data_IF_973653676370
#
_entry.id   IF_973653676370
#
_cell.length_a   1.000
_cell.length_b   1.000
_cell.length_c   1.000
_cell.angle_alpha   90.00
_cell.angle_beta   90.00
_cell.angle_gamma   90.00
#
_symmetry.space_group_name_H-M   'P 1'
#
loop_
_entity.id
_entity.type
_entity.pdbx_description
1 polymer ?
#
# COMPACT_ATOMS: atom_id res chain seq x y z
N UNK A 1 -34.30 14.14 23.76
CA UNK A 1 -34.08 14.93 22.31
C UNK A 1 -33.05 14.33 21.81
N UNK A 2 -33.14 13.55 20.91
CA UNK A 2 -32.12 12.15 20.49
C UNK A 2 -31.43 13.53 19.36
N UNK A 3 -30.18 13.73 19.02
CA UNK A 3 -29.89 14.36 18.15
C UNK A 3 -29.07 13.39 16.82
N UNK A 4 -29.69 13.77 15.57
CA UNK A 4 -28.94 12.70 14.53
C UNK A 4 -27.68 12.63 14.20
N UNK A 5 -26.60 12.80 14.76
CA UNK A 5 -25.05 13.08 14.57
C UNK A 5 -24.39 11.66 14.08
N UNK A 6 -25.62 10.36 14.42
CA UNK A 6 -24.83 9.03 14.23
C UNK A 6 -24.37 8.69 12.67
N UNK A 7 -24.68 9.77 11.86
CA UNK A 7 -24.07 8.66 10.12
C UNK A 7 -22.86 9.21 9.81
N UNK A 8 -22.65 10.65 10.14
CA UNK A 8 -21.55 11.33 9.16
C UNK A 8 -20.33 10.39 9.75
N UNK A 9 -20.37 10.51 11.55
CA UNK A 9 -18.78 9.90 11.41
C UNK A 9 -18.52 8.33 11.26
N UNK A 10 -19.90 7.48 10.97
CA UNK A 10 -19.10 6.24 10.21
C UNK A 10 -18.85 5.87 9.40
N UNK A 11 -19.38 6.48 8.05
CA UNK A 11 -19.07 6.90 6.87
C UNK A 11 -17.71 7.66 6.84
N UNK A 12 -17.12 8.30 7.44
CA UNK A 12 -15.54 8.93 8.28
C UNK A 12 -15.06 8.00 8.42
N UNK A 13 -14.80 7.49 9.86
CA UNK A 13 -14.35 6.29 10.30
C UNK A 13 -13.97 4.82 9.61
N UNK A 14 -15.28 4.42 8.66
CA UNK A 14 -15.03 3.47 8.03
C UNK A 14 -14.18 3.98 6.61
N UNK A 15 -13.94 5.24 6.01
CA UNK A 15 -13.15 6.08 5.08
C UNK A 15 -11.39 5.65 6.18
N UNK A 16 -11.66 6.61 6.61
CA UNK A 16 -10.09 5.98 7.46
C UNK A 16 -9.96 4.66 7.48
N UNK A 17 -10.32 3.66 8.42
CA UNK A 17 -10.02 1.95 8.12
C UNK A 17 -9.83 1.71 6.68
N UNK A 18 -10.28 2.07 5.80
CA UNK A 18 -9.92 1.62 4.58
C UNK A 18 -8.69 2.07 4.01
N UNK A 19 -8.45 3.65 4.14
CA UNK A 19 -6.98 4.16 4.18
C UNK A 19 -5.87 3.79 4.91
N UNK A 20 -5.81 3.64 5.95
CA UNK A 20 -4.86 2.73 7.02
C UNK A 20 -4.86 1.57 6.31
N UNK A 21 -5.77 0.67 5.93
CA UNK A 21 -5.22 -0.43 5.54
C UNK A 21 -4.62 -0.58 4.09
N UNK A 22 -4.70 0.61 3.22
CA UNK A 22 -4.20 0.89 1.82
C UNK A 22 -2.94 0.58 2.24
N UNK A 23 -2.58 1.44 3.25
CA UNK A 23 -0.90 2.51 3.53
C UNK A 23 -0.70 1.15 4.40
N UNK A 24 -1.21 0.34 5.27
CA UNK A 24 -0.29 -1.21 5.53
C UNK A 24 0.14 -2.20 4.58
N UNK A 25 -1.03 -2.45 3.72
CA UNK A 25 -0.75 -3.44 2.93
C UNK A 25 0.59 -2.93 1.52
N UNK A 26 0.31 -1.68 1.63
CA UNK A 26 1.13 -0.93 0.80
C UNK A 26 3.24 -0.88 1.40
N UNK A 27 2.70 -0.97 2.86
CA UNK A 27 4.44 -1.35 3.67
C UNK A 27 4.52 -2.88 3.60
N UNK A 28 3.12 -3.50 4.11
CA UNK A 28 3.93 -5.06 4.19
C UNK A 28 4.62 -4.85 2.98
N UNK A 29 3.96 -5.30 1.58
CA UNK A 29 4.55 -5.79 0.55
C UNK A 29 5.63 -4.72 -0.39
N UNK A 30 5.81 -4.13 0.35
CA UNK A 30 7.27 -3.69 0.38
C UNK A 30 8.69 -4.14 1.22
N UNK A 31 7.95 -5.10 1.92
CA UNK A 31 9.15 -5.64 2.86
C UNK A 31 8.88 -6.43 3.14
N UNK A 32 7.39 -7.71 3.34
CA UNK A 32 7.78 -8.57 3.59
C UNK A 32 7.66 -9.96 2.52
N UNK A 33 8.84 -11.03 3.35
CA UNK A 33 8.63 -12.19 2.49
C UNK A 33 7.06 -12.86 2.23
N UNK A 34 6.41 -13.02 1.33
CA UNK A 34 5.13 -13.41 1.14
C UNK A 34 5.30 -14.76 1.64
N UNK A 35 6.26 -15.49 1.63
CA UNK A 35 5.63 -17.35 1.80
C UNK A 35 5.92 -17.21 3.22
N UNK A 36 6.22 -16.45 4.14
CA UNK A 36 6.19 -16.78 5.43
C UNK A 36 5.07 -15.24 6.06
N UNK A 37 3.84 -16.73 6.43
CA UNK A 37 2.62 -15.75 6.57
C UNK A 37 2.98 -15.26 8.29
N UNK A 38 3.52 -15.61 8.91
CA UNK A 38 3.57 -15.53 10.32
C UNK A 38 4.28 -14.12 10.29
N UNK A 39 5.25 -13.63 9.69
CA UNK A 39 6.19 -12.54 9.10
C UNK A 39 5.17 -11.45 8.55
N UNK A 40 4.16 -11.78 7.82
CA UNK A 40 3.04 -10.92 6.97
C UNK A 40 2.50 -11.20 8.30
N UNK A 41 1.71 -11.11 9.65
CA UNK A 41 0.94 -10.90 10.06
C UNK A 41 1.41 -10.04 11.47
N UNK A 42 3.11 -10.45 11.99
CA UNK A 42 3.90 -9.56 12.31
C UNK A 42 3.79 -8.00 11.73
N UNK A 43 4.16 -8.14 10.62
CA UNK A 43 4.31 -7.17 10.37
C UNK A 43 3.02 -5.94 9.61
N UNK A 44 2.16 -6.70 9.66
CA UNK A 44 0.66 -6.02 9.66
C UNK A 44 0.25 -4.97 10.83
N UNK A 45 0.35 -6.07 11.75
CA UNK A 45 0.18 -5.36 13.58
C UNK A 45 1.08 -4.18 13.51
N UNK A 46 2.43 -4.76 13.49
CA UNK A 46 3.50 -3.00 13.61
C UNK A 46 2.92 -2.25 13.14
N UNK A 47 2.87 -2.25 11.32
CA UNK A 47 2.79 -1.38 10.46
C UNK A 47 1.00 -0.37 10.83
N UNK A 48 0.33 -1.41 10.92
CA UNK A 48 -1.06 -0.86 11.58
C UNK A 48 -0.67 0.26 13.00
N UNK A 49 -0.62 -0.66 13.57
CA UNK A 49 -0.50 0.26 14.94
C UNK A 49 0.48 1.88 14.86
N UNK A 50 1.74 1.30 14.06
CA UNK A 50 2.47 2.91 13.73
C UNK A 50 1.78 3.97 12.81
N UNK A 51 1.00 3.24 11.93
CA UNK A 51 0.40 4.28 11.33
C UNK A 51 -1.11 4.86 12.25
N UNK A 52 -1.74 4.26 12.95
CA UNK A 52 -2.32 4.72 13.95
C UNK A 52 -2.39 5.77 14.93
N UNK A 53 -0.90 5.52 15.21
CA UNK A 53 -0.24 6.57 16.56
C UNK A 53 0.13 7.62 15.40
N UNK A 54 0.85 7.95 14.58
CA UNK A 54 1.12 8.58 13.68
C UNK A 54 0.01 9.33 13.46
N UNK A 55 -1.31 9.18 12.68
CA UNK A 55 -2.13 10.08 12.20
C UNK A 55 -2.89 10.51 13.59
N UNK A 56 -2.97 10.08 14.95
CA UNK A 56 -3.35 10.24 16.12
C UNK A 56 -2.82 11.46 16.85
N UNK A 57 -1.20 11.25 16.82
CA UNK A 57 -0.13 12.41 17.07
C UNK A 57 -0.75 13.93 15.98
N UNK A 58 -0.90 13.80 14.71
CA UNK A 58 -0.94 14.75 14.05
C UNK A 58 -2.30 15.45 14.18
N UNK A 59 -3.50 14.52 14.30
CA UNK A 59 -4.73 15.59 14.84
C UNK A 59 -4.42 16.02 16.43
N UNK A 60 -3.81 15.56 17.16
CA UNK A 60 -3.59 15.96 18.75
C UNK A 60 -3.01 17.49 18.58
N UNK A 61 -1.69 17.27 17.53
CA UNK A 61 -0.89 18.29 17.19
C UNK A 61 -2.28 19.59 16.54
N UNK A 62 -2.78 19.32 15.79
CA UNK A 62 -3.48 20.23 15.01
C UNK A 62 -4.46 20.41 15.52
N UNK A 63 -5.09 19.82 16.75
CA UNK A 63 -6.57 20.84 17.78
C UNK A 63 -7.36 20.74 17.13
N UNK A 64 -8.53 21.52 17.10
CA UNK A 64 -9.84 20.71 16.79
C UNK A 64 -11.16 20.61 17.51
N UNK A 65 -12.23 20.77 17.03
CA UNK A 65 -13.52 19.93 18.01
C UNK A 65 -13.22 18.20 16.82
N UNK A 66 -14.05 17.32 17.58
CA UNK A 66 -14.52 16.07 16.66
C UNK A 66 -14.65 15.80 15.64
N UNK A 67 -15.18 16.59 14.79
CA UNK A 67 -15.63 16.68 13.62
C UNK A 67 -14.20 16.97 12.53
N UNK A 68 -13.50 18.24 12.96
CA UNK A 68 -12.17 18.35 12.17
C UNK A 68 -11.16 17.48 12.80
N UNK A 69 -11.28 16.59 13.80
CA UNK A 69 -10.23 15.75 13.81
C UNK A 69 -10.92 14.41 13.15
N UNK A 70 -11.72 14.58 12.93
CA UNK A 70 -11.93 12.89 11.84
C UNK A 70 -11.84 13.35 10.29
N UNK A 71 -11.76 14.79 9.76
CA UNK A 71 -11.55 14.99 8.61
C UNK A 71 -10.24 14.96 8.81
N UNK A 72 -9.23 15.44 9.56
CA UNK A 72 -7.83 15.61 9.60
C UNK A 72 -7.46 14.49 9.66
N UNK A 73 -7.59 13.18 10.56
CA UNK A 73 -7.19 12.13 10.29
C UNK A 73 -7.48 11.51 8.88
N UNK A 74 -8.58 11.42 8.12
CA UNK A 74 -8.67 11.27 7.09
C UNK A 74 -7.89 11.25 5.47
N UNK A 75 -7.48 12.90 6.00
CA UNK A 75 -6.10 13.47 5.22
C UNK A 75 -4.81 13.20 5.10
N UNK A 76 -4.28 12.90 6.96
CA UNK A 76 -3.18 12.25 7.12
C UNK A 76 -3.14 10.64 6.54
N UNK A 77 -4.37 10.11 6.49
CA UNK A 77 -4.59 8.57 6.04
C UNK A 77 -4.55 8.16 4.88
N UNK A 78 -4.83 9.30 4.13
CA UNK A 78 -4.89 9.67 2.52
C UNK A 78 -3.18 9.88 2.14
N UNK A 79 -2.36 10.90 2.96
CA UNK A 79 -1.10 11.70 2.26
C UNK A 79 -0.21 9.89 2.86
N UNK A 80 -0.38 9.45 3.80
CA UNK A 80 0.50 8.31 4.34
C UNK A 80 0.59 7.26 3.26
N UNK A 81 -1.11 6.99 3.00
CA UNK A 81 -1.17 6.01 1.71
C UNK A 81 -0.16 6.45 0.52
N UNK A 82 -0.16 7.45 0.36
CA UNK A 82 0.47 7.84 -0.75
C UNK A 82 1.37 8.26 -0.95
N UNK A 83 2.31 8.15 -0.02
CA UNK A 83 3.97 8.16 0.35
C UNK A 83 4.14 6.90 0.44
N UNK A 84 3.72 6.36 0.94
CA UNK A 84 4.35 4.54 1.19
C UNK A 84 3.87 3.55 -0.51
N UNK A 85 2.46 4.47 -1.35
CA UNK A 85 2.47 3.89 -2.22
C UNK A 85 3.81 4.40 -3.07
N UNK A 86 4.14 5.53 -3.45
CA UNK A 86 5.25 5.99 -3.72
C UNK A 86 6.80 5.28 -3.48
N UNK A 87 6.80 5.51 -2.08
CA UNK A 87 7.71 4.53 -1.49
C UNK A 87 7.99 2.68 -2.14
N UNK A 88 7.02 2.47 -2.21
CA UNK A 88 6.78 0.94 -2.90
C UNK A 88 6.99 0.97 -4.53
N UNK A 89 6.63 1.54 -5.18
CA UNK A 89 7.09 1.58 -6.59
C UNK A 89 8.09 2.49 -6.95
N UNK A 90 9.10 3.35 -6.09
CA UNK A 90 10.26 3.26 -5.93
C UNK A 90 11.32 2.28 -5.87
N UNK A 91 11.28 1.11 -4.56
CA UNK A 91 11.35 0.42 -4.64
C UNK A 91 11.42 -1.00 -6.00
N UNK A 92 10.54 -0.96 -6.42
CA UNK A 92 9.84 -2.04 -7.59
C UNK A 92 10.91 -1.78 -8.71
N UNK A 93 11.03 -0.20 -9.13
CA UNK A 93 11.52 0.28 -10.35
C UNK A 93 13.26 -0.39 -10.07
N UNK A 94 13.79 -0.46 -9.03
CA UNK A 94 14.64 -0.66 -8.55
C UNK A 94 15.32 -2.07 -8.83
N UNK A 95 13.68 -3.30 -8.53
CA UNK A 95 13.96 -4.79 -8.56
C UNK A 95 14.62 -5.07 -9.91
N UNK A 96 15.07 -6.46 -10.13
CA UNK A 96 15.45 -7.26 -11.42
C UNK A 96 14.68 -7.51 -11.87
N UNK A 97 13.45 -7.72 -12.11
CA UNK A 97 12.30 -7.86 -13.38
C UNK A 97 11.96 -6.39 -13.80
N UNK A 98 11.77 -5.19 -13.30
CA UNK A 98 11.77 -3.96 -13.58
C UNK A 98 12.60 -3.55 -14.69
N UNK A 99 14.00 -3.85 -13.79
CA UNK A 99 15.05 -3.31 -14.88
C UNK A 99 15.47 -4.52 -15.70
N UNK A 100 15.38 -5.57 -15.86
CA UNK A 100 15.49 -6.67 -16.92
C UNK A 100 14.26 -6.33 -18.16
N UNK A 101 13.04 -5.85 -17.95
CA UNK A 101 12.35 -5.26 -18.63
C UNK A 101 12.78 -3.91 -19.32
N UNK A 102 13.32 -3.28 -18.53
CA UNK A 102 13.76 -2.21 -19.27
C UNK A 102 14.91 -1.89 -20.12
N UNK A 103 15.32 -3.09 -19.93
CA UNK A 103 16.86 -3.55 -21.04
C UNK A 103 16.40 -3.93 -21.75
N UNK A 104 15.61 -4.49 -21.77
CA UNK A 104 14.96 -5.43 -23.02
C UNK A 104 14.50 -4.46 -24.21
N UNK A 105 13.13 -3.44 -23.59
CA UNK A 105 12.62 -2.48 -24.44
C UNK A 105 13.80 -1.66 -25.04
N UNK A 106 14.76 -1.21 -24.12
CA UNK A 106 15.56 -0.20 -24.56
C UNK A 106 16.43 -1.04 -25.73
N UNK A 107 16.79 -2.15 -25.63
CA UNK A 107 17.72 -2.60 -26.54
C UNK A 107 16.58 -3.44 -28.15
N UNK A 108 15.75 -3.49 -27.80
CA UNK A 108 14.65 -3.77 -28.53
C UNK A 108 14.09 -2.11 -29.85
N UNK A 109 14.11 -1.12 -29.07
CA UNK A 109 14.20 0.33 -29.44
C UNK A 109 15.49 0.58 -30.24
N UNK A 110 16.49 0.23 -29.92
CA UNK A 110 17.07 0.47 -30.55
C UNK A 110 17.77 -0.63 -31.82
N UNK A 111 17.43 -1.40 -32.13
CA UNK A 111 17.53 -2.36 -32.78
C UNK A 111 16.74 -2.31 -33.83
N UNK A 112 15.59 -1.37 -33.25
CA UNK A 112 14.50 -0.74 -34.52
C UNK A 112 14.90 0.68 -35.02
N UNK A 113 15.59 1.37 -34.21
CA UNK A 113 16.25 2.73 -34.75
C UNK A 113 17.52 3.05 -34.11
N UNK A 114 18.67 2.69 -34.05
CA UNK A 114 19.81 2.89 -33.74
C UNK A 114 20.28 4.22 -33.16
N UNK A 115 19.48 5.16 -33.81
CA UNK A 115 20.10 6.84 -33.36
C UNK A 115 19.32 7.46 -32.36
N UNK A 116 17.75 6.92 -31.94
CA UNK A 116 16.87 7.26 -31.70
C UNK A 116 17.30 7.16 -29.46
N UNK A 117 18.65 7.44 -29.61
CA UNK A 117 18.52 7.22 -28.09
C UNK A 117 17.80 8.16 -26.75
N UNK A 118 17.39 8.89 -27.06
CA UNK A 118 16.91 9.21 -26.15
C UNK A 118 14.89 8.95 -26.03
N UNK A 119 14.20 8.42 -27.38
CA UNK A 119 13.26 7.52 -27.35
C UNK A 119 13.36 6.31 -26.89
N UNK A 120 14.67 5.43 -27.08
CA UNK A 120 14.64 3.98 -26.00
C UNK A 120 14.88 4.67 -24.39
N UNK A 121 15.38 5.31 -24.20
CA UNK A 121 16.06 5.68 -22.71
C UNK A 121 14.17 6.03 -22.28
N UNK A 122 13.56 7.00 -22.94
CA UNK A 122 12.30 7.22 -22.85
C UNK A 122 10.94 5.83 -22.67
N UNK A 123 11.05 5.61 -23.46
CA UNK A 123 10.45 3.60 -23.70
C UNK A 123 10.65 2.94 -22.57
N UNK A 124 12.05 2.54 -22.05
CA UNK A 124 12.84 2.11 -21.19
C UNK A 124 12.29 2.11 -19.67
N UNK A 125 12.29 3.48 -19.42
CA UNK A 125 12.03 4.06 -18.17
C UNK A 125 10.44 4.09 -18.37
N UNK A 126 9.16 4.06 -19.25
CA UNK A 126 7.98 4.12 -19.27
C UNK A 126 8.06 2.84 -18.76
N UNK A 127 8.37 1.39 -19.81
CA UNK A 127 8.37 0.17 -19.15
C UNK A 127 8.58 -0.33 -17.69
N UNK A 128 9.92 0.54 -17.19
CA UNK A 128 10.18 0.09 -15.96
C UNK A 128 8.94 0.45 -15.03
N UNK A 129 8.02 1.38 -15.00
CA UNK A 129 7.45 2.54 -14.49
C UNK A 129 5.94 1.37 -14.42
N UNK A 130 5.59 0.92 -15.76
CA UNK A 130 4.64 0.05 -15.97
C UNK A 130 4.58 -1.44 -15.24
N UNK A 131 5.86 -2.22 -15.19
CA UNK A 131 6.26 -2.82 -14.28
C UNK A 131 6.18 -3.20 -13.35
N UNK A 132 7.00 -1.87 -12.57
CA UNK A 132 7.12 -1.49 -11.13
C UNK A 132 5.55 -1.75 -10.67
N UNK A 133 4.78 -1.10 -11.73
CA UNK A 133 2.65 -0.89 -10.90
C UNK A 133 2.49 -2.31 -11.34
N UNK A 134 2.55 -3.03 -12.40
CA UNK A 134 2.39 -4.59 -12.30
C UNK A 134 2.99 -5.59 -10.92
N UNK A 135 4.12 -5.33 -10.35
CA UNK A 135 4.37 -5.99 -9.68
C UNK A 135 3.85 -5.54 -8.11
N UNK A 136 3.09 -4.55 -8.06
CA UNK A 136 2.90 -3.83 -7.11
C UNK A 136 1.62 -4.49 -6.82
N UNK A 137 0.87 -4.59 -8.37
CA UNK A 137 -0.58 -5.02 -8.21
C UNK A 137 -0.57 -6.73 -7.50
N UNK A 138 0.58 -7.42 -8.17
CA UNK A 138 0.68 -8.60 -8.23
C UNK A 138 0.73 -9.05 -6.79
N UNK A 139 1.76 -8.48 -5.86
CA UNK A 139 1.82 -8.43 -4.52
C UNK A 139 0.79 -8.25 -3.69
N UNK A 140 0.41 -7.38 -4.14
CA UNK A 140 -0.71 -6.87 -3.23
C UNK A 140 -1.85 -8.19 -3.58
N UNK A 141 -1.69 -8.73 -4.38
CA UNK A 141 -3.08 -9.70 -4.83
C UNK A 141 -2.34 -10.66 -3.71
N UNK A 142 -1.46 -11.33 -4.14
CA UNK A 142 -0.06 -12.03 -3.24
C UNK A 142 -0.68 -12.10 -1.51
N UNK A 143 -0.61 -10.83 -1.00
CA UNK A 143 -0.77 -10.88 0.06
C UNK A 143 -2.25 -11.00 0.74
N UNK A 144 -3.36 -10.84 -0.21
CA UNK A 144 -4.57 -10.88 0.10
C UNK A 144 -5.09 -12.37 0.52
N UNK A 145 -4.31 -13.53 -0.65
CA UNK A 145 -3.90 -14.89 -0.98
C UNK A 145 -3.43 -15.35 0.51
N UNK A 146 -2.19 -14.97 0.99
CA UNK A 146 -1.73 -15.41 2.23
C UNK A 146 -2.45 -15.19 3.49
N UNK A 147 -3.32 -13.90 3.42
CA UNK A 147 -3.92 -13.46 4.57
C UNK A 147 -5.63 -14.75 4.73
N UNK A 148 -6.02 -14.66 3.44
CA UNK A 148 -7.15 -15.83 3.11
C UNK A 148 -6.63 -17.18 3.90
N UNK A 149 -5.42 -17.93 3.08
CA UNK A 149 -5.06 -18.72 3.68
C UNK A 149 -4.75 -18.78 5.16
N UNK A 150 -4.08 -18.16 5.51
CA UNK A 150 -3.83 -17.99 7.25
C UNK A 150 -5.19 -17.97 8.07
N UNK A 151 -6.13 -17.43 7.58
CA UNK A 151 -7.62 -17.31 8.27
C UNK A 151 -8.22 -18.34 8.07
N UNK A 152 -8.10 -19.18 6.93
CA UNK A 152 -8.76 -20.70 6.53
C UNK A 152 -7.86 -21.66 7.42
N UNK A 153 -6.84 -21.28 8.38
CA UNK A 153 -5.76 -22.76 8.77
C UNK A 153 -5.92 -22.54 9.57
N UNK A 154 -6.38 -21.57 11.07
CA UNK A 154 -6.98 -21.18 12.08
C UNK A 154 -8.30 -21.86 12.38
N UNK A 155 -7.88 -22.96 12.98
CA UNK A 155 -8.81 -23.48 13.78
C UNK A 155 -9.68 -22.73 14.65
N UNK A 156 -11.46 -22.59 14.33
CA UNK A 156 -11.86 -21.76 15.77
C UNK A 156 -11.62 -22.12 16.87
N UNK A 157 -11.12 -21.14 18.02
CA UNK A 157 -10.40 -21.59 18.80
C UNK A 157 -11.54 -20.98 19.34
N UNK A 158 -13.20 -21.35 19.83
CA UNK A 158 -14.12 -20.71 20.11
C UNK A 158 -16.00 -21.67 19.93
N UNK A 159 -15.64 -22.74 20.55
CA UNK A 159 -17.01 -23.49 20.50
C UNK A 159 -16.26 -24.66 21.50
N UNK A 160 -15.80 -24.25 23.16
CA UNK A 160 -15.66 -24.89 24.33
C UNK A 160 -17.14 -24.10 24.92
N UNK A 161 -17.83 -25.20 25.27
CA UNK A 161 -19.07 -25.24 26.04
C UNK A 161 -19.13 -24.68 27.86
#
# INVERSE_FOLDING_TARGET
MPTGLRRPCRSYARRMDLLVQEAVDLAVVGRADLDDAEQVAQLTARCEADTRTLIAEVCQRRGGGEVWAAYTAQEVAKQVRDERRAAALRRLTGSGEAVAEADAVYEAALRQHPRALHAAEAAADDSCRRTASYLLRSRLGQLKVVRARAAAGQPRRGAAY
#
